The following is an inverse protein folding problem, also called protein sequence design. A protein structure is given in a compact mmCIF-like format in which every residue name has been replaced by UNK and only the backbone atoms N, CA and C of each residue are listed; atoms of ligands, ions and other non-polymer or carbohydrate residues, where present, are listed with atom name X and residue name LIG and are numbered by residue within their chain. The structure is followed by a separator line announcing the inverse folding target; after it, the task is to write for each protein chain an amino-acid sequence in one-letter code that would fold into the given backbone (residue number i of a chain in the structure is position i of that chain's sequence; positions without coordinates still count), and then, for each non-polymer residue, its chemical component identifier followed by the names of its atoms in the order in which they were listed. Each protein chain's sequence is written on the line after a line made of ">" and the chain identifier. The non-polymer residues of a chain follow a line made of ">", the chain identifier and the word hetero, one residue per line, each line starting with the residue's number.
data_IF_393199932928
#
_entry.id   IF_393199932928
#
_cell.length_a   1.000
_cell.length_b   1.000
_cell.length_c   1.000
_cell.angle_alpha   90.00
_cell.angle_beta   90.00
_cell.angle_gamma   90.00
#
_symmetry.space_group_name_H-M   'P 1'
#
loop_
_entity.id
_entity.type
_entity.pdbx_description
1 polymer ?
#
# COMPACT_ATOMS: atom_id res chain seq x y z
N UNK A 1 -49.93 24.80 6.43
CA UNK A 1 -49.54 23.52 7.17
C UNK A 1 -48.38 23.17 5.61
N UNK A 2 -47.56 22.98 6.27
CA UNK A 2 -46.16 22.33 5.56
C UNK A 2 -45.21 22.24 6.36
N UNK A 3 -44.61 21.11 7.13
CA UNK A 3 -43.53 20.50 6.46
C UNK A 3 -43.79 18.92 6.26
N UNK A 4 -43.14 18.30 5.47
CA UNK A 4 -42.62 17.27 5.34
C UNK A 4 -41.08 17.50 5.49
N UNK A 5 -41.04 17.86 6.49
CA UNK A 5 -39.65 17.28 7.01
C UNK A 5 -39.50 15.91 7.10
N UNK A 6 -38.87 15.42 5.73
CA UNK A 6 -38.22 13.48 5.92
C UNK A 6 -37.80 13.19 7.29
N UNK A 7 -38.08 12.94 8.30
CA UNK A 7 -37.63 12.62 9.28
C UNK A 7 -36.54 11.14 8.66
N UNK A 8 -35.31 11.45 8.49
CA UNK A 8 -34.43 10.50 8.29
C UNK A 8 -34.35 9.58 9.63
N UNK A 9 -34.36 8.59 9.34
CA UNK A 9 -34.07 7.27 10.15
C UNK A 9 -32.93 7.33 10.39
N UNK A 10 -32.67 7.22 11.61
CA UNK A 10 -31.39 6.91 12.11
C UNK A 10 -30.33 5.96 11.72
N UNK A 11 -30.89 5.12 10.66
CA UNK A 11 -30.16 4.18 9.96
C UNK A 11 -29.57 5.47 8.89
N UNK A 12 -30.90 6.15 7.97
CA UNK A 12 -30.40 6.82 7.12
C UNK A 12 -29.14 8.02 7.29
N UNK A 13 -28.95 8.50 8.82
CA UNK A 13 -27.64 9.19 9.17
C UNK A 13 -26.53 8.60 9.39
N UNK A 14 -26.44 7.05 9.88
CA UNK A 14 -25.26 6.68 10.01
C UNK A 14 -24.99 6.45 8.55
N UNK A 15 -25.82 5.92 7.53
CA UNK A 15 -24.82 5.64 6.13
C UNK A 15 -24.30 6.84 5.78
N UNK A 16 -25.36 8.08 5.68
CA UNK A 16 -24.68 9.13 5.26
C UNK A 16 -23.29 9.31 6.26
N UNK A 17 -22.90 9.48 7.47
CA UNK A 17 -21.84 9.82 7.86
C UNK A 17 -20.32 8.76 7.90
N UNK A 18 -21.32 7.75 7.09
CA UNK A 18 -19.91 7.00 6.82
C UNK A 18 -19.31 6.90 5.88
N UNK A 19 -20.52 7.40 4.58
CA UNK A 19 -20.30 7.81 3.41
C UNK A 19 -19.32 9.19 3.52
N UNK A 20 -19.71 10.01 4.01
CA UNK A 20 -19.12 11.19 4.43
C UNK A 20 -17.52 11.05 4.47
N UNK A 21 -17.60 10.02 6.22
CA UNK A 21 -16.12 9.64 6.83
C UNK A 21 -15.36 8.89 5.21
N UNK A 22 -15.71 7.95 4.82
CA UNK A 22 -15.51 7.46 3.64
C UNK A 22 -14.62 8.44 2.35
N UNK A 23 -15.58 9.61 1.86
CA UNK A 23 -15.12 10.66 1.38
C UNK A 23 -14.37 11.76 1.79
N UNK A 24 -13.74 11.67 3.00
CA UNK A 24 -13.36 12.18 3.77
C UNK A 24 -13.37 13.71 4.10
N UNK A 25 -15.14 13.76 3.88
CA UNK A 25 -15.74 15.28 4.31
C UNK A 25 -15.97 15.24 5.69
N UNK A 26 -14.72 15.52 6.34
CA UNK A 26 -15.08 15.66 8.01
C UNK A 26 -15.76 16.91 8.60
N UNK A 27 -15.35 18.21 7.35
CA UNK A 27 -15.71 19.28 7.93
C UNK A 27 -17.01 18.89 8.00
N UNK A 28 -18.11 18.82 6.56
CA UNK A 28 -19.49 18.03 7.12
C UNK A 28 -19.70 17.80 7.70
N UNK A 29 -19.27 16.29 8.44
CA UNK A 29 -19.59 15.82 9.77
C UNK A 29 -19.84 16.38 10.75
N UNK A 30 -18.49 17.01 10.83
CA UNK A 30 -18.52 18.03 12.64
C UNK A 30 -19.55 19.51 12.10
N UNK A 31 -19.93 19.92 11.05
CA UNK A 31 -21.04 20.63 10.86
C UNK A 31 -22.44 20.04 11.70
N UNK A 32 -22.66 19.04 10.87
CA UNK A 32 -23.98 18.06 11.23
C UNK A 32 -24.12 18.00 12.81
N UNK A 33 -22.87 17.96 13.52
CA UNK A 33 -22.90 17.41 15.25
C UNK A 33 -23.31 18.98 15.86
N UNK A 34 -22.97 19.61 15.15
CA UNK A 34 -23.39 21.37 15.48
C UNK A 34 -24.73 21.59 15.65
N UNK A 35 -25.28 20.69 14.86
CA UNK A 35 -26.75 21.44 13.89
C UNK A 35 -28.13 20.29 15.02
N UNK A 36 -27.51 19.73 15.10
CA UNK A 36 -28.32 18.26 15.97
C UNK A 36 -28.61 18.22 17.45
N UNK A 37 -29.88 18.41 17.79
CA UNK A 37 -29.74 18.64 19.84
C UNK A 37 -29.07 17.25 20.69
N UNK A 38 -29.42 16.18 19.75
CA UNK A 38 -28.75 14.62 20.53
C UNK A 38 -28.45 13.95 19.36
N UNK A 39 -27.47 12.78 19.55
CA UNK A 39 -27.04 12.20 18.38
C UNK A 39 -26.93 10.60 18.95
N UNK A 40 -26.93 10.05 18.65
CA UNK A 40 -27.12 8.48 19.19
C UNK A 40 -25.34 8.24 18.84
N UNK A 41 -24.98 7.05 19.93
CA UNK A 41 -23.78 6.66 19.71
C UNK A 41 -22.95 6.29 18.62
N UNK A 42 -23.64 5.58 17.69
CA UNK A 42 -22.60 5.11 16.40
C UNK A 42 -22.50 6.62 15.69
N UNK A 43 -23.48 7.44 15.93
CA UNK A 43 -23.26 8.88 14.75
C UNK A 43 -22.36 9.95 15.70
N UNK A 44 -22.64 9.89 16.74
CA UNK A 44 -21.13 10.25 17.86
C UNK A 44 -19.73 9.98 17.50
N UNK A 45 -19.60 8.65 17.59
CA UNK A 45 -18.38 7.68 17.26
C UNK A 45 -17.92 8.15 15.97
N UNK A 46 -18.47 8.42 14.48
CA UNK A 46 -18.15 8.26 13.53
C UNK A 46 -17.81 10.04 13.66
N UNK A 47 -18.48 10.91 13.92
CA UNK A 47 -18.05 12.34 14.38
C UNK A 47 -16.81 12.82 15.26
N UNK A 48 -16.53 11.87 15.84
CA UNK A 48 -15.08 11.39 17.05
C UNK A 48 -13.97 10.91 15.69
N UNK A 49 -14.48 10.38 14.77
CA UNK A 49 -13.31 9.90 14.27
C UNK A 49 -12.86 10.79 12.99
N UNK A 50 -14.01 11.75 12.49
CA UNK A 50 -13.67 13.30 11.57
C UNK A 50 -12.77 13.84 12.76
N UNK A 51 -13.40 14.29 13.96
CA UNK A 51 -12.50 14.87 15.08
C UNK A 51 -10.96 14.70 15.07
N UNK A 52 -10.38 13.37 15.32
CA UNK A 52 -9.59 12.57 14.86
C UNK A 52 -8.28 12.89 13.25
N UNK A 53 -9.17 12.87 12.75
CA UNK A 53 -8.84 13.01 11.51
C UNK A 53 -8.38 14.40 11.16
N UNK A 54 -9.06 15.62 11.96
CA UNK A 54 -9.24 17.00 11.82
C UNK A 54 -8.04 17.35 12.75
N UNK A 55 -7.53 16.47 13.75
CA UNK A 55 -6.58 16.50 14.96
C UNK A 55 -7.38 17.62 16.06
N UNK A 56 -8.78 17.53 16.06
CA UNK A 56 -9.47 18.19 17.27
C UNK A 56 -9.88 17.36 18.33
N UNK A 57 -10.23 17.97 19.44
CA UNK A 57 -10.55 17.02 20.47
C UNK A 57 -11.86 16.09 20.14
N UNK A 58 -11.46 15.29 20.88
CA UNK A 58 -12.44 13.85 20.68
C UNK A 58 -13.65 13.79 22.31
N UNK A 59 -14.74 14.11 21.99
CA UNK A 59 -15.78 13.81 22.80
C UNK A 59 -16.23 12.81 23.83
N UNK A 60 -17.08 12.97 24.71
CA UNK A 60 -17.11 11.26 26.15
C UNK A 60 -17.57 10.68 25.18
N UNK A 61 -16.72 9.63 25.00
CA UNK A 61 -17.50 8.30 24.65
C UNK A 61 -18.01 7.17 25.39
N UNK A 62 -19.22 7.37 24.74
CA UNK A 62 -19.95 5.94 25.11
C UNK A 62 -19.07 4.55 24.53
N UNK A 63 -19.03 3.72 25.37
CA UNK A 63 -18.10 2.58 24.75
C UNK A 63 -19.46 1.26 24.24
N UNK A 64 -20.62 1.66 23.17
CA UNK A 64 -21.83 1.31 22.98
C UNK A 64 -22.12 1.02 21.73
N UNK A 65 -21.19 2.00 20.70
CA UNK A 65 -21.47 2.04 19.55
C UNK A 65 -20.95 0.60 18.17
N UNK A 66 -21.21 0.68 16.96
CA UNK A 66 -21.05 -0.17 16.41
C UNK A 66 -19.43 0.04 15.99
N UNK A 67 -18.65 1.46 15.80
CA UNK A 67 -17.70 2.25 15.59
C UNK A 67 -16.99 2.16 17.01
N UNK A 68 -16.71 1.78 17.71
CA UNK A 68 -16.27 1.99 18.90
C UNK A 68 -14.72 1.20 19.11
N UNK A 69 -14.55 0.31 18.31
CA UNK A 69 -13.91 -0.48 18.05
C UNK A 69 -12.83 0.14 17.01
N UNK A 70 -13.65 0.60 15.85
CA UNK A 70 -12.53 1.30 15.12
C UNK A 70 -12.20 3.20 15.55
N UNK A 71 -13.15 3.54 16.30
CA UNK A 71 -12.54 4.59 16.96
C UNK A 71 -10.98 4.34 18.50
N UNK A 72 -11.68 3.31 18.75
CA UNK A 72 -10.13 3.02 19.56
C UNK A 72 -8.73 2.86 18.58
N UNK A 73 -9.27 1.84 17.62
CA UNK A 73 -7.90 1.61 16.89
C UNK A 73 -7.56 2.72 16.21
N UNK A 74 -7.81 4.15 15.37
CA UNK A 74 -8.08 5.16 14.77
C UNK A 74 -7.21 6.46 16.45
N UNK A 75 -7.53 6.18 17.08
CA UNK A 75 -7.22 6.72 18.30
C UNK A 75 -5.82 6.44 18.76
N UNK A 76 -5.60 4.90 18.13
CA UNK A 76 -3.59 4.62 18.54
C UNK A 76 -3.20 5.06 17.33
N UNK A 77 -3.93 4.71 16.48
CA UNK A 77 -2.89 5.62 15.63
C UNK A 77 -2.44 7.24 15.44
N UNK A 78 -3.76 7.81 15.80
CA UNK A 78 -3.06 8.93 15.69
C UNK A 78 -2.02 9.33 16.81
N UNK A 79 -2.16 8.63 17.95
CA UNK A 79 -1.14 8.76 19.02
C UNK A 79 0.00 7.89 18.37
N UNK A 80 -0.12 7.56 17.14
CA UNK A 80 1.34 6.52 17.43
C UNK A 80 1.74 5.54 17.20
N UNK A 81 0.83 4.49 18.45
CA UNK A 81 0.84 3.97 18.68
C UNK A 81 0.50 2.60 17.45
N UNK A 82 1.55 2.62 16.44
CA UNK A 82 1.29 2.02 15.09
C UNK A 82 1.05 0.17 15.40
N UNK A 83 2.06 -0.66 15.97
CA UNK A 83 1.63 -1.52 16.38
C UNK A 83 0.17 -2.14 16.73
N UNK A 84 -0.63 -1.13 17.89
CA UNK A 84 -1.69 -1.44 18.21
C UNK A 84 -2.77 -1.20 17.54
N UNK A 85 -2.34 -0.06 16.94
CA UNK A 85 -3.82 0.48 15.19
C UNK A 85 -3.82 -0.45 14.65
N UNK A 86 -1.92 -1.10 14.41
CA UNK A 86 -2.25 -2.01 13.20
C UNK A 86 -3.31 -3.53 13.54
N UNK A 87 -3.08 -3.77 14.75
CA UNK A 87 -3.74 -4.82 15.59
C UNK A 87 -5.11 -4.97 15.44
N UNK A 88 -5.69 -3.73 15.85
CA UNK A 88 -7.30 -3.26 16.55
C UNK A 88 -7.96 -2.86 14.82
N UNK A 89 -7.04 -2.50 14.11
CA UNK A 89 -7.79 -2.18 12.62
C UNK A 89 -8.04 -3.33 11.76
N UNK A 90 -7.02 -4.25 12.24
CA UNK A 90 -6.82 -6.19 11.42
C UNK A 90 -8.36 -6.54 11.77
N UNK A 91 -8.21 -6.54 13.30
CA UNK A 91 -9.85 -7.18 13.81
C UNK A 91 -11.06 -6.57 13.27
N UNK A 92 -10.85 -4.96 13.19
CA UNK A 92 -12.06 -4.06 12.46
C UNK A 92 -12.48 -5.02 10.83
N UNK A 93 -11.39 -4.88 9.83
CA UNK A 93 -11.69 -5.31 8.82
C UNK A 93 -11.70 -6.69 8.92
N UNK A 94 -11.44 -7.52 9.69
CA UNK A 94 -11.47 -8.91 9.96
C UNK A 94 -13.27 -9.86 9.99
N UNK A 95 -13.89 -8.76 11.03
CA UNK A 95 -15.06 -9.28 12.07
C UNK A 95 -15.93 -8.19 11.59
N UNK A 96 -16.04 -6.94 11.30
CA UNK A 96 -17.55 -6.41 11.67
C UNK A 96 -17.60 -5.71 9.91
N UNK A 97 -17.30 -5.68 8.64
CA UNK A 97 -17.62 -5.61 6.97
C UNK A 97 -17.91 -4.77 6.96
N UNK A 98 -17.93 -3.88 7.65
CA UNK A 98 -17.41 -2.12 7.10
C UNK A 98 -16.14 -1.90 6.43
N UNK A 99 -16.12 -1.58 5.18
CA UNK A 99 -14.83 -1.40 4.73
C UNK A 99 -14.98 0.23 4.00
N UNK A 100 -13.42 1.31 4.66
CA UNK A 100 -13.45 2.02 4.06
C UNK A 100 -11.95 2.44 3.77
N UNK A 101 -11.81 2.64 2.35
CA UNK A 101 -10.52 2.81 2.26
C UNK A 101 -9.32 3.95 2.77
N UNK A 102 -9.88 5.39 3.30
CA UNK A 102 -9.47 5.61 4.35
C UNK A 102 -8.59 5.04 5.46
N UNK A 103 -9.55 4.03 5.90
CA UNK A 103 -9.41 3.16 7.18
C UNK A 103 -8.47 1.80 6.74
N UNK A 104 -8.28 1.52 5.72
CA UNK A 104 -7.70 0.74 4.87
C UNK A 104 -5.87 1.73 5.00
N UNK A 105 -5.95 2.98 4.38
CA UNK A 105 -4.83 3.52 4.38
C UNK A 105 -3.98 3.50 5.29
N UNK A 106 -4.62 4.11 6.72
CA UNK A 106 -4.46 4.16 7.92
C UNK A 106 -3.88 2.67 8.65
N UNK A 107 -4.27 1.64 8.29
CA UNK A 107 -4.00 0.18 8.96
C UNK A 107 -2.76 -0.41 7.88
N UNK A 108 -2.78 0.11 6.63
CA UNK A 108 -1.58 -0.10 5.52
C UNK A 108 -0.43 0.85 5.86
N UNK A 109 -0.48 1.81 6.66
CA UNK A 109 0.82 2.43 6.90
C UNK A 109 0.89 2.37 8.92
N UNK A 110 -0.07 1.98 9.38
CA UNK A 110 0.47 1.35 10.63
C UNK A 110 1.11 0.07 10.88
N UNK A 111 1.20 -0.61 9.46
CA UNK A 111 1.41 -2.17 9.65
C UNK A 111 2.86 -1.96 8.98
N UNK A 112 2.91 -0.95 7.68
CA UNK A 112 4.55 -0.45 7.29
C UNK A 112 5.69 -0.33 8.54
N UNK A 113 5.34 0.80 9.52
CA UNK A 113 5.93 1.66 10.26
C UNK A 113 5.71 0.22 11.65
N UNK A 114 5.15 -0.70 11.74
CA UNK A 114 5.56 -1.46 13.00
C UNK A 114 5.55 -2.98 12.56
N UNK A 115 6.03 -3.56 11.20
CA UNK A 115 6.59 -4.42 10.99
C UNK A 115 5.61 -5.56 10.78
N UNK A 116 4.25 -4.90 10.69
CA UNK A 116 2.93 -5.83 10.79
C UNK A 116 2.41 -6.65 9.53
N UNK A 117 3.12 -6.83 8.82
CA UNK A 117 3.07 -7.48 6.91
C UNK A 117 2.29 -8.73 7.31
N UNK A 118 2.43 -9.67 8.30
CA UNK A 118 1.30 -10.20 8.23
C UNK A 118 -0.09 -10.54 8.37
N UNK A 119 -0.30 -8.92 8.97
CA UNK A 119 -1.90 -8.78 9.54
C UNK A 119 -2.10 -8.02 7.84
N UNK A 120 -1.29 -7.11 7.93
CA UNK A 120 -1.12 -6.46 5.84
C UNK A 120 -1.87 -8.07 4.76
N UNK A 121 -1.07 -8.90 4.79
CA UNK A 121 -1.49 -9.93 4.10
C UNK A 121 -2.98 -10.63 4.17
N UNK A 122 -3.20 -10.53 5.34
CA UNK A 122 -4.27 -11.45 5.79
C UNK A 122 -5.36 -10.73 5.44
N UNK A 123 -5.30 -9.27 6.02
CA UNK A 123 -6.66 -8.16 5.69
C UNK A 123 -6.78 -8.09 4.12
N UNK A 124 -5.86 -7.87 3.28
CA UNK A 124 -5.97 -7.87 2.05
C UNK A 124 -6.33 -9.35 1.89
N UNK A 125 -5.81 -9.98 1.57
CA UNK A 125 -6.68 -11.53 1.31
C UNK A 125 -7.46 -11.75 1.08
N UNK A 126 -8.16 -11.15 2.42
CA UNK A 126 -9.66 -11.42 3.15
C UNK A 126 -10.32 -10.36 1.99
N UNK A 127 -9.88 -9.19 2.01
CA UNK A 127 -10.56 -7.95 1.38
C UNK A 127 -11.06 -8.49 -0.50
N UNK A 128 -9.78 -9.32 -0.83
CA UNK A 128 -9.83 -9.64 -2.16
C UNK A 128 -10.67 -10.82 -2.44
N UNK A 129 -11.01 -11.65 -1.36
CA UNK A 129 -12.06 -12.74 -1.79
C UNK A 129 -13.50 -12.42 -0.80
N UNK A 130 -13.65 -11.11 -0.55
CA UNK A 130 -14.91 -10.37 -0.60
C UNK A 130 -14.95 -9.63 -2.21
N UNK A 131 -14.07 -9.59 -2.92
CA UNK A 131 -14.54 -8.46 -4.40
C UNK A 131 -13.69 -7.32 -4.17
N UNK A 132 -13.28 -7.02 -3.35
CA UNK A 132 -12.51 -5.82 -3.47
C UNK A 132 -10.96 -5.79 -4.02
N UNK A 133 -10.80 -5.24 -5.05
CA UNK A 133 -10.01 -5.03 -6.36
C UNK A 133 -9.46 -3.99 -6.36
N UNK A 134 -9.20 -3.03 -5.45
CA UNK A 134 -9.28 -1.61 -5.31
C UNK A 134 -6.94 -1.95 -5.35
N UNK A 135 -6.62 -0.61 -6.01
CA UNK A 135 -5.04 -0.73 -5.63
C UNK A 135 -4.39 -0.68 -4.47
N UNK A 136 -4.91 -0.02 -3.79
CA UNK A 136 -4.57 -0.24 -2.03
C UNK A 136 -4.48 -1.85 -1.64
N UNK A 137 -6.02 -2.54 -1.93
CA UNK A 137 -5.82 -3.81 -2.03
C UNK A 137 -5.08 -4.58 -2.16
N UNK A 138 -5.00 -4.44 -3.22
CA UNK A 138 -3.74 -5.46 -4.41
C UNK A 138 -2.64 -4.90 -3.98
N UNK A 139 -2.16 -3.76 -3.39
CA UNK A 139 -0.67 -3.23 -3.24
C UNK A 139 -0.18 -3.46 -1.98
N UNK A 140 -1.15 -3.51 -0.79
CA UNK A 140 -1.33 -4.11 0.52
C UNK A 140 -0.89 -5.88 0.64
N UNK A 141 -1.32 -6.32 -0.42
CA UNK A 141 -1.20 -7.71 -0.60
C UNK A 141 -0.31 -8.36 -0.99
N UNK A 142 0.16 -7.52 -1.85
CA UNK A 142 1.52 -7.60 -2.59
C UNK A 142 2.43 -7.36 -2.03
N UNK A 143 2.85 -6.23 -1.20
CA UNK A 143 3.52 -6.10 0.13
C UNK A 143 3.52 -6.51 0.76
N UNK A 144 2.53 -7.04 1.83
CA UNK A 144 2.28 -8.06 2.69
C UNK A 144 2.84 -9.67 2.67
N UNK A 145 2.37 -9.89 1.44
CA UNK A 145 3.01 -11.00 0.63
C UNK A 145 4.28 -11.35 0.90
N UNK A 146 5.35 -10.08 0.18
CA UNK A 146 6.52 -10.22 0.09
C UNK A 146 7.67 -10.17 1.49
N UNK A 147 7.29 -9.42 2.00
CA UNK A 147 8.09 -9.17 3.36
C UNK A 147 7.50 -9.94 4.41
N UNK A 148 6.30 -10.74 4.44
CA UNK A 148 6.28 -12.31 4.86
C UNK A 148 6.91 -13.52 4.43
N UNK A 149 7.79 -13.15 3.08
CA UNK A 149 8.43 -14.44 2.70
C UNK A 149 7.57 -15.08 1.49
N UNK A 150 5.89 -14.64 1.61
CA UNK A 150 4.84 -15.65 0.77
C UNK A 150 5.39 -15.14 -0.72
N UNK A 151 6.69 -15.78 -1.45
CA UNK A 151 7.06 -15.54 -2.61
C UNK A 151 5.60 -16.15 -3.94
N UNK A 152 5.62 -17.05 -3.85
CA UNK A 152 4.84 -17.70 -4.66
C UNK A 152 2.81 -16.93 -4.68
N UNK A 153 2.72 -16.61 -3.50
CA UNK A 153 1.83 -15.66 -3.35
C UNK A 153 1.84 -14.46 -4.00
N UNK A 154 2.90 -13.75 -4.05
CA UNK A 154 3.38 -12.58 -4.94
C UNK A 154 2.99 -12.51 -6.14
N UNK A 155 3.79 -13.61 -6.24
CA UNK A 155 3.03 -14.44 -8.49
C UNK A 155 2.03 -14.74 -8.81
N UNK A 156 1.74 -15.25 -7.77
CA UNK A 156 0.38 -15.65 -8.24
C UNK A 156 -0.77 -14.15 -8.39
N UNK A 157 -0.55 -13.41 -7.50
CA UNK A 157 -1.26 -11.93 -7.27
C UNK A 157 -1.23 -11.30 -8.28
N UNK A 158 0.55 -11.21 -8.92
CA UNK A 158 0.97 -10.34 -9.73
C UNK A 158 0.53 -11.11 -11.07
N UNK A 159 0.15 -12.17 -11.22
CA UNK A 159 -0.27 -12.36 -12.59
C UNK A 159 -1.51 -12.71 -12.85
N UNK A 160 -2.34 -12.78 -11.86
CA UNK A 160 -3.91 -12.34 -11.84
C UNK A 160 -4.16 -10.54 -11.93
N UNK A 161 -3.57 -10.50 -11.11
CA UNK A 161 -3.82 -8.46 -11.22
C UNK A 161 -2.69 -7.52 -11.55
N UNK A 162 -1.69 -7.81 -11.99
CA UNK A 162 -0.16 -7.09 -12.14
C UNK A 162 -0.71 -6.15 -13.23
N UNK A 163 -1.85 -6.05 -14.26
CA UNK A 163 -2.75 -4.95 -15.15
C UNK A 163 -2.65 -3.74 -14.37
N UNK A 164 -2.89 -4.31 -13.48
CA UNK A 164 -3.76 -3.53 -12.85
C UNK A 164 -3.12 -2.21 -11.73
N UNK A 165 -1.48 -2.94 -11.38
CA UNK A 165 -1.01 -2.33 -10.37
C UNK A 165 0.71 -2.58 -10.72
N UNK A 166 0.83 -2.14 -12.28
CA UNK A 166 2.50 -1.69 -12.65
C UNK A 166 2.63 -1.00 -11.98
N UNK A 167 3.22 -0.49 -11.22
CA UNK A 167 4.21 0.34 -10.73
C UNK A 167 5.56 0.08 -10.38
N UNK A 168 6.46 1.04 -10.48
CA UNK A 168 7.73 0.34 -10.40
C UNK A 168 8.53 0.00 -8.67
N UNK A 169 7.48 -0.04 -7.72
CA UNK A 169 7.96 -0.76 -6.64
C UNK A 169 7.22 -2.16 -6.41
N UNK A 170 6.15 -2.45 -7.52
CA UNK A 170 5.45 -3.73 -7.23
C UNK A 170 6.25 -4.96 -8.71
N UNK A 171 6.71 -4.33 -9.42
CA UNK A 171 7.86 -4.90 -10.34
C UNK A 171 9.18 -5.47 -9.27
N UNK A 172 9.57 -4.33 -8.70
CA UNK A 172 10.77 -4.65 -7.98
C UNK A 172 10.50 -6.36 -6.83
N UNK A 173 9.61 -6.08 -6.44
CA UNK A 173 9.05 -7.03 -5.37
C UNK A 173 9.14 -8.20 -6.03
N UNK A 174 8.55 -8.33 -6.90
CA UNK A 174 7.81 -9.85 -8.18
C UNK A 174 9.10 -9.73 -8.62
N UNK A 175 9.96 -9.20 -8.96
CA UNK A 175 11.25 -9.51 -9.28
C UNK A 175 11.75 -10.12 -8.17
N UNK A 176 12.15 -9.99 -6.78
CA UNK A 176 13.02 -10.58 -5.63
C UNK A 176 12.25 -11.54 -5.54
N UNK A 177 10.80 -11.49 -5.54
CA UNK A 177 9.82 -12.84 -5.35
C UNK A 177 10.80 -14.14 -6.35
N UNK A 178 10.69 -13.39 -7.43
CA UNK A 178 11.39 -14.64 -8.47
C UNK A 178 12.56 -15.33 -8.24
N UNK A 179 13.46 -13.90 -8.09
CA UNK A 179 14.62 -14.60 -7.35
C UNK A 179 15.20 -15.64 -6.31
N UNK A 180 13.94 -15.33 -5.18
CA UNK A 180 14.05 -15.97 -4.20
C UNK A 180 13.85 -17.56 -4.21
N UNK A 181 12.81 -17.50 -5.47
CA UNK A 181 12.34 -18.65 -6.15
C UNK A 181 12.85 -19.38 -6.50
N UNK A 182 14.62 -18.83 -7.32
CA UNK A 182 15.48 -19.40 -8.77
C UNK A 182 14.86 -19.27 -9.48
N UNK A 183 14.00 -18.42 -10.23
CA UNK A 183 13.19 -18.40 -10.93
C UNK A 183 13.81 -16.78 -11.82
N UNK A 184 15.09 -17.22 -12.47
CA UNK A 184 15.86 -16.55 -12.79
C UNK A 184 15.52 -16.09 -14.28
N UNK A 185 15.02 -16.91 -15.21
CA UNK A 185 14.26 -16.03 -16.66
C UNK A 185 13.06 -15.28 -16.14
N UNK A 186 12.31 -15.33 -15.33
CA UNK A 186 10.95 -14.68 -15.04
C UNK A 186 11.56 -13.25 -14.10
N UNK A 187 12.40 -13.40 -13.36
CA UNK A 187 13.18 -12.39 -12.34
C UNK A 187 13.46 -11.50 -13.77
N UNK A 188 14.60 -12.12 -14.70
CA UNK A 188 14.99 -11.32 -15.77
C UNK A 188 13.90 -10.40 -16.81
N UNK A 189 12.72 -10.77 -16.95
CA UNK A 189 11.79 -9.98 -17.52
C UNK A 189 11.06 -9.23 -16.64
N UNK A 190 10.79 -9.54 -15.31
CA UNK A 190 10.14 -8.52 -14.68
C UNK A 190 11.52 -6.98 -14.19
N UNK A 191 12.84 -7.54 -14.47
CA UNK A 191 13.90 -6.84 -13.90
C UNK A 191 13.94 -5.46 -15.37
N UNK A 192 14.05 -6.34 -16.12
CA UNK A 192 13.73 -5.27 -17.79
C UNK A 192 12.64 -4.44 -17.49
N UNK A 193 11.28 -5.18 -17.02
CA UNK A 193 10.39 -3.61 -17.11
C UNK A 193 10.44 -2.79 -15.81
N UNK A 194 10.88 -3.13 -14.54
CA UNK A 194 11.50 -1.98 -14.23
C UNK A 194 12.40 -1.07 -14.52
N UNK A 195 13.52 -1.71 -15.58
CA UNK A 195 14.21 -0.55 -16.20
C UNK A 195 13.58 0.02 -16.71
N UNK A 196 12.85 -0.45 -17.80
CA UNK A 196 11.96 0.80 -18.69
C UNK A 196 11.12 1.56 -17.65
N UNK A 197 10.40 1.29 -16.73
CA UNK A 197 9.52 1.58 -16.06
C UNK A 197 10.71 2.82 -15.22
N UNK A 198 11.76 2.83 -15.04
CA UNK A 198 12.59 3.94 -14.25
C UNK A 198 13.19 4.88 -15.43
N UNK A 199 13.97 4.08 -16.69
CA UNK A 199 14.54 4.90 -17.64
C UNK A 199 13.30 5.80 -18.36
N UNK A 200 12.42 5.39 -18.78
CA UNK A 200 11.25 5.78 -19.46
C UNK A 200 11.45 5.52 -21.28
N UNK A 201 12.37 4.55 -21.26
CA UNK A 201 12.75 4.03 -22.74
C UNK A 201 12.26 2.61 -22.66
N UNK A 202 11.58 2.17 -24.07
CA UNK A 202 11.34 0.80 -24.08
C UNK A 202 12.56 -0.10 -23.98
N UNK A 203 12.85 -1.44 -23.53
CA UNK A 203 14.01 -2.29 -23.86
C UNK A 203 12.91 -2.82 -24.85
N UNK A 204 13.17 -3.17 -26.39
CA UNK A 204 12.82 -3.59 -27.02
C UNK A 204 13.65 -4.13 -28.49
N UNK A 205 15.00 -3.79 -27.92
CA UNK A 205 16.09 -4.30 -29.36
C UNK A 205 16.77 -5.24 -28.95
N UNK A 206 17.22 -6.10 -29.81
CA UNK A 206 17.92 -7.47 -29.63
C UNK A 206 18.93 -7.40 -28.21
N UNK A 207 18.13 -8.29 -27.54
CA UNK A 207 18.72 -8.91 -26.21
C UNK A 207 20.01 -9.53 -26.13
N UNK A 208 20.44 -9.95 -27.24
CA UNK A 208 21.94 -10.35 -27.45
C UNK A 208 22.73 -9.63 -27.75
N UNK A 209 22.53 -8.09 -28.63
CA UNK A 209 23.94 -7.82 -28.79
C UNK A 209 23.74 -6.58 -27.48
N UNK A 210 22.85 -6.59 -26.74
CA UNK A 210 22.54 -5.99 -24.71
C UNK A 210 23.55 -6.80 -24.19
N UNK A 211 23.23 -8.23 -24.36
CA UNK A 211 24.07 -8.97 -23.17
C UNK A 211 25.34 -9.17 -23.89
N UNK A 212 25.81 -8.91 -24.83
CA UNK A 212 27.30 -8.84 -25.25
C UNK A 212 27.78 -7.31 -24.84
N UNK A 213 27.34 -6.53 -24.89
CA UNK A 213 27.54 -4.74 -24.82
C UNK A 213 27.98 -5.03 -23.35
N UNK A 214 26.39 -5.11 -23.07
CA UNK A 214 27.22 -4.87 -20.86
C UNK A 214 28.09 -6.07 -20.08
N UNK A 215 28.11 -6.96 -20.79
CA UNK A 215 28.69 -8.00 -20.72
C UNK A 215 30.51 -7.08 -20.98
N UNK A 216 30.98 -6.91 -21.59
CA UNK A 216 32.35 -5.91 -21.91
C UNK A 216 32.30 -4.54 -21.21
N UNK A 217 31.15 -3.86 -21.10
CA UNK A 217 31.12 -2.86 -20.28
C UNK A 217 31.51 -3.55 -18.72
N UNK A 218 30.81 -4.81 -18.35
CA UNK A 218 30.55 -4.92 -16.32
C UNK A 218 31.91 -4.81 -15.78
N UNK A 219 33.69 -5.09 -16.15
CA UNK A 219 34.80 -4.58 -15.38
C UNK A 219 35.30 -3.38 -15.81
N UNK A 220 34.55 -2.84 -16.65
CA UNK A 220 35.05 -1.16 -16.34
C UNK A 220 34.37 -0.36 -15.45
N UNK A 221 32.82 -0.85 -15.49
CA UNK A 221 32.18 -0.47 -14.60
C UNK A 221 32.12 -0.52 -13.02
N UNK A 222 32.31 -1.80 -12.72
CA UNK A 222 32.99 -2.02 -11.20
C UNK A 222 34.14 -1.45 -10.58
N UNK A 223 35.18 -0.95 -11.97
CA UNK A 223 36.42 -0.72 -11.10
C UNK A 223 35.91 0.86 -11.08
N UNK A 224 35.17 1.61 -11.85
CA UNK A 224 34.49 3.17 -11.39
C UNK A 224 33.64 2.72 -9.99
N UNK A 225 32.97 1.85 -9.65
CA UNK A 225 31.75 1.86 -8.85
C UNK A 225 33.04 1.43 -7.35
N UNK A 226 34.04 1.30 -7.48
CA UNK A 226 35.24 0.44 -6.42
C UNK A 226 35.96 1.03 -5.74
N UNK A 227 36.34 2.75 -7.31
CA UNK A 227 36.89 4.17 -6.82
C UNK A 227 35.96 4.89 -6.52
N UNK A 228 34.55 5.02 -6.31
CA UNK A 228 33.80 6.25 -5.98
C UNK A 228 33.85 6.98 -6.92
N UNK A 229 34.06 6.81 -8.31
CA UNK A 229 33.93 7.64 -9.69
C UNK A 229 32.33 7.11 -10.53
N UNK A 230 31.91 6.39 -10.05
CA UNK A 230 30.80 5.86 -10.89
C UNK A 230 29.50 7.03 -10.77
N UNK A 231 29.80 7.38 -12.57
CA UNK A 231 28.40 8.82 -12.54
C UNK A 231 27.01 8.44 -12.01
N UNK A 232 26.28 9.23 -11.60
CA UNK A 232 24.66 8.71 -11.77
C UNK A 232 24.39 8.20 -13.28
N UNK A 233 24.70 9.17 -14.38
CA UNK A 233 24.36 8.44 -15.65
C UNK A 233 24.63 7.11 -15.39
N UNK A 234 25.84 6.47 -15.05
CA UNK A 234 26.13 5.07 -14.91
C UNK A 234 25.44 4.19 -14.33
N UNK A 235 24.95 4.71 -13.11
CA UNK A 235 24.34 3.88 -12.28
C UNK A 235 23.19 2.51 -13.15
N UNK A 236 23.01 3.22 -13.82
CA UNK A 236 21.72 2.43 -15.05
C UNK A 236 22.03 1.21 -15.47
N UNK A 237 23.63 1.87 -16.02
CA UNK A 237 24.79 0.58 -16.68
C UNK A 237 24.79 0.01 -15.95
N UNK A 238 25.38 -0.09 -15.26
CA UNK A 238 25.94 -1.23 -13.98
C UNK A 238 24.86 -1.92 -13.79
N UNK A 239 23.42 -1.24 -13.55
CA UNK A 239 22.30 -2.51 -12.86
C UNK A 239 21.98 -3.07 -13.86
N UNK A 240 22.07 -2.76 -15.63
CA UNK A 240 21.84 -3.54 -16.31
C UNK A 240 22.62 -4.50 -17.18
N UNK A 241 24.46 -4.16 -16.53
CA UNK A 241 25.32 -5.06 -16.60
C UNK A 241 25.25 -6.04 -15.49
N UNK A 242 24.48 -6.19 -14.16
CA UNK A 242 24.36 -7.17 -13.52
C UNK A 242 23.71 -8.09 -14.56
N UNK A 243 22.82 -7.03 -14.27
CA UNK A 243 21.00 -8.20 -15.15
C UNK A 243 21.57 -9.44 -16.31
N UNK A 244 22.53 -9.14 -17.02
CA UNK A 244 22.90 -9.37 -18.17
C UNK A 244 23.89 -10.48 -17.80
N UNK A 245 24.61 -10.53 -16.70
CA UNK A 245 25.41 -11.30 -16.53
C UNK A 245 25.00 -12.45 -15.45
N UNK A 246 23.84 -12.39 -14.89
CA UNK A 246 22.77 -13.56 -14.22
C UNK A 246 23.01 -12.74 -13.12
N UNK A 247 23.62 -11.59 -12.55
CA UNK A 247 24.03 -11.41 -11.25
C UNK A 247 23.13 -10.70 -10.43
N UNK A 248 21.49 -11.38 -10.88
CA UNK A 248 20.19 -10.70 -10.44
C UNK A 248 20.14 -10.08 -8.83
N UNK A 249 20.66 -10.26 -8.25
CA UNK A 249 20.75 -9.70 -6.87
C UNK A 249 21.02 -8.22 -6.59
N UNK A 250 22.76 -8.33 -7.57
CA UNK A 250 23.42 -7.25 -7.69
C UNK A 250 22.47 -6.21 -8.72
N UNK A 251 21.91 -6.50 -9.80
CA UNK A 251 20.90 -5.79 -10.78
C UNK A 251 19.67 -5.14 -9.52
N UNK A 252 19.29 -5.65 -8.93
CA UNK A 252 18.22 -5.42 -7.83
C UNK A 252 19.20 -4.17 -7.01
N UNK A 253 19.85 -4.36 -6.21
CA UNK A 253 20.20 -3.47 -5.58
C UNK A 253 20.77 -2.21 -6.04
N UNK A 254 21.05 -2.29 -7.35
CA UNK A 254 21.20 -1.08 -7.76
C UNK A 254 20.14 -0.60 -8.45
N UNK A 255 19.21 -0.92 -9.21
CA UNK A 255 18.08 -0.51 -9.53
C UNK A 255 17.10 0.41 -7.72
N UNK A 256 17.02 -0.48 -7.03
CA UNK A 256 16.36 0.11 -5.47
C UNK A 256 17.24 1.40 -5.22
N UNK A 257 18.57 1.61 -5.33
CA UNK A 257 19.19 2.45 -5.06
C UNK A 257 18.88 3.88 -5.82
N UNK A 258 18.61 3.15 -7.46
CA UNK A 258 18.30 4.54 -7.86
C UNK A 258 17.00 5.08 -7.43
N UNK A 259 16.23 4.36 -7.24
CA UNK A 259 14.53 4.59 -7.38
C UNK A 259 14.85 5.30 -5.96
N UNK A 260 15.50 4.86 -4.89
CA UNK A 260 15.42 6.04 -3.63
C UNK A 260 15.88 7.36 -4.09
N UNK A 261 16.70 7.27 -4.97
CA UNK A 261 17.42 8.92 -4.65
C UNK A 261 16.20 9.48 -6.46
N UNK A 262 15.36 9.30 -6.58
CA UNK A 262 14.42 10.20 -7.66
C UNK A 262 13.21 10.53 -6.96
#
# INVERSE_FOLDING_TARGET
>A
MNPAVQRKTDSDLIEQLWELYSDQDFQSMINYATSSAELESDAMELINLARLELGKPVHSLSPRGIFADLMAAMQHYHDRSYEKAAMDLSRWFLHKGYYSELALDRFCFACDQSNRFDLLYTVCSRLMKSGHSQPTVLGGFLLGAHESGRHDQVIQGFESFGKKINKTYVLHRVALSYIHLNRSQEAEKMLLGLYQAIAGKPYMQDLSEYKKTYSQKLPSLLKKEKAGTLESSEKMDLGMAHLFNGQYNQAIQVFEGIMKSL
#
